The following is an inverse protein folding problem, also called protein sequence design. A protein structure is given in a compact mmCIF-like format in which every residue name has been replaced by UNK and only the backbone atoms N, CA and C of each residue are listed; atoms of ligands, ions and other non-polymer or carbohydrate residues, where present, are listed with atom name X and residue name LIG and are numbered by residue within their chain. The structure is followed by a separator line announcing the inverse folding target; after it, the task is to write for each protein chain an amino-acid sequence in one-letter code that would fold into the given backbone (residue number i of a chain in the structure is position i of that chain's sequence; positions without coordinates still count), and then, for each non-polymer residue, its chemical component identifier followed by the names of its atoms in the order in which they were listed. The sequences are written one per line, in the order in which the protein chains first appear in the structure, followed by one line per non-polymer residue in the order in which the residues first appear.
data_IF_489933121041
#
_entry.id   IF_489933121041
#
_cell.length_a   1.000
_cell.length_b   1.000
_cell.length_c   1.000
_cell.angle_alpha   90.00
_cell.angle_beta   90.00
_cell.angle_gamma   90.00
#
_symmetry.space_group_name_H-M   'P 1'
#
loop_
_entity.id
_entity.type
_entity.pdbx_description
1 polymer ?
#
# COMPACT_ATOMS: atom_id res chain seq x y z
N UNK A 1 7.88 -14.50 -6.67
CA UNK A 1 7.61 -16.02 -6.72
C UNK A 1 6.62 -16.44 -6.44
N UNK A 2 5.87 -16.26 -5.37
CA UNK A 2 4.58 -17.13 -4.78
C UNK A 2 3.37 -16.60 -5.92
N UNK A 3 3.20 -15.27 -5.88
CA UNK A 3 1.94 -14.86 -6.55
C UNK A 3 2.38 -14.92 -7.62
N UNK A 4 3.68 -15.01 -8.38
CA UNK A 4 3.45 -14.20 -10.02
C UNK A 4 2.34 -15.28 -10.84
N UNK A 5 2.94 -16.27 -10.91
CA UNK A 5 2.04 -16.76 -12.20
C UNK A 5 0.88 -16.85 -11.68
N UNK A 6 -0.17 -17.31 -11.00
CA UNK A 6 -1.03 -16.57 -10.32
C UNK A 6 -1.69 -15.40 -10.94
N UNK A 7 -1.17 -14.25 -10.74
CA UNK A 7 -1.70 -13.18 -11.20
C UNK A 7 -1.62 -12.71 -12.64
N UNK A 8 -0.11 -13.44 -13.18
CA UNK A 8 -0.31 -13.31 -14.59
C UNK A 8 -1.29 -13.98 -15.27
N UNK A 9 -1.65 -15.04 -15.08
CA UNK A 9 -2.41 -16.15 -15.71
C UNK A 9 -4.38 -15.36 -15.32
N UNK A 10 -4.15 -14.71 -14.23
CA UNK A 10 -5.34 -14.03 -13.75
C UNK A 10 -5.75 -12.54 -14.42
N UNK A 11 -4.63 -12.07 -15.00
CA UNK A 11 -4.54 -10.66 -16.01
C UNK A 11 -5.06 -11.53 -16.91
N UNK A 12 -4.01 -12.11 -17.61
CA UNK A 12 -4.13 -12.82 -19.37
C UNK A 12 -6.14 -13.75 -19.53
N UNK A 13 -6.33 -14.32 -18.49
CA UNK A 13 -7.61 -14.68 -18.38
C UNK A 13 -8.82 -13.73 -18.50
N UNK A 14 -8.77 -12.96 -17.90
CA UNK A 14 -9.09 -11.38 -17.73
C UNK A 14 -8.79 -10.44 -19.01
N UNK A 15 -8.53 -10.94 -20.23
CA UNK A 15 -7.65 -9.87 -20.93
C UNK A 15 -7.50 -8.88 -20.64
N UNK A 16 -6.58 -8.67 -19.92
CA UNK A 16 -5.97 -7.26 -19.70
C UNK A 16 -6.69 -6.21 -18.41
N UNK A 17 -8.01 -6.86 -18.32
CA UNK A 17 -8.92 -5.37 -17.74
C UNK A 17 -9.04 -4.79 -19.18
N UNK A 18 -8.77 -4.51 -20.52
CA UNK A 18 -9.00 -3.27 -21.66
C UNK A 18 -7.61 -2.74 -21.68
N UNK A 19 -6.80 -2.87 -20.90
CA UNK A 19 -5.20 -2.54 -20.97
C UNK A 19 -4.57 -3.68 -22.50
N UNK A 20 -4.02 -2.90 -23.08
CA UNK A 20 -2.70 -3.62 -23.35
C UNK A 20 -1.33 -4.71 -23.61
N UNK A 21 -1.43 -5.35 -23.45
CA UNK A 21 -0.25 -6.81 -22.74
C UNK A 21 0.80 -5.90 -22.79
N UNK A 22 1.35 -4.98 -23.59
CA UNK A 22 2.99 -4.27 -23.94
C UNK A 22 3.05 -2.99 -22.31
N UNK A 23 1.71 -2.87 -22.22
CA UNK A 23 1.41 -1.42 -20.92
C UNK A 23 1.49 -2.10 -19.45
N UNK A 24 1.36 -3.73 -19.62
CA UNK A 24 1.36 -3.80 -18.28
C UNK A 24 2.24 -5.07 -18.14
N UNK A 25 3.48 -4.50 -17.23
CA UNK A 25 4.99 -5.40 -16.51
C UNK A 25 4.68 -6.12 -15.49
N UNK A 26 5.01 -7.32 -15.46
CA UNK A 26 5.34 -8.08 -14.03
C UNK A 26 6.71 -8.28 -14.08
N UNK A 27 6.98 -8.18 -12.98
CA UNK A 27 8.70 -8.89 -12.35
C UNK A 27 8.33 -8.81 -10.79
N UNK A 28 9.52 -9.65 -10.31
CA UNK A 28 9.38 -10.53 -9.22
C UNK A 28 10.43 -9.64 -8.18
N UNK A 29 10.09 -9.31 -7.02
CA UNK A 29 10.93 -9.26 -5.78
C UNK A 29 11.59 -10.31 -5.40
N UNK A 30 12.99 -10.24 -5.00
CA UNK A 30 13.54 -11.10 -4.24
C UNK A 30 12.85 -12.06 -3.18
N UNK A 31 14.16 -13.03 -2.65
CA UNK A 31 13.30 -13.84 -1.44
C UNK A 31 14.77 -13.68 -0.82
N UNK A 32 14.61 -13.89 0.66
CA UNK A 32 15.52 -13.90 2.05
C UNK A 32 15.39 -14.99 2.52
N UNK A 33 16.56 -15.81 3.00
CA UNK A 33 16.35 -17.45 3.74
C UNK A 33 15.61 -16.78 5.08
N UNK A 34 14.68 -17.30 5.52
CA UNK A 34 15.11 -17.21 7.05
C UNK A 34 15.78 -17.92 7.80
N UNK A 35 16.01 -17.12 9.56
CA UNK A 35 17.00 -17.35 10.32
C UNK A 35 16.53 -17.94 11.40
N UNK A 36 17.48 -18.73 11.91
CA UNK A 36 16.91 -18.82 13.39
C UNK A 36 17.94 -17.71 14.21
N UNK A 37 17.34 -17.63 15.58
CA UNK A 37 17.92 -16.75 16.43
C UNK A 37 19.35 -16.74 16.42
N UNK A 38 20.10 -17.54 16.53
CA UNK A 38 21.32 -17.46 15.89
C UNK A 38 21.96 -17.55 15.04
N UNK A 39 20.87 -17.21 14.25
CA UNK A 39 22.23 -16.60 12.79
C UNK A 39 21.67 -17.89 11.14
N UNK A 40 21.06 -19.26 11.86
CA UNK A 40 21.62 -19.95 10.95
C UNK A 40 20.42 -19.99 10.09
N UNK A 41 20.85 -20.26 8.84
CA UNK A 41 19.90 -20.43 7.62
C UNK A 41 18.19 -21.81 8.52
N UNK A 42 17.63 -21.44 8.20
CA UNK A 42 16.27 -22.73 8.29
C UNK A 42 16.19 -23.08 7.51
N UNK A 43 15.82 -24.78 7.43
CA UNK A 43 15.16 -25.32 6.34
C UNK A 43 13.94 -25.44 6.27
N UNK A 44 13.18 -25.14 5.78
CA UNK A 44 11.86 -26.05 5.35
C UNK A 44 11.92 -27.60 5.64
N UNK A 45 12.55 -28.00 5.01
CA UNK A 45 12.41 -29.71 4.34
C UNK A 45 13.59 -29.95 4.77
N UNK A 46 13.94 -30.98 3.95
CA UNK A 46 15.59 -31.74 4.53
C UNK A 46 16.28 -31.63 2.98
N UNK A 47 15.22 -31.18 1.95
CA UNK A 47 15.74 -30.68 0.84
C UNK A 47 15.70 -29.19 0.29
N UNK A 48 14.75 -28.26 1.16
CA UNK A 48 14.45 -27.04 0.70
C UNK A 48 14.83 -25.70 2.13
N UNK A 49 15.35 -24.58 1.74
CA UNK A 49 15.52 -23.77 2.69
C UNK A 49 14.35 -22.93 3.10
N UNK A 50 14.23 -22.28 3.84
CA UNK A 50 12.74 -21.62 4.39
C UNK A 50 13.00 -20.38 3.92
N UNK A 51 12.42 -19.98 3.04
CA UNK A 51 12.61 -18.58 2.23
C UNK A 51 11.70 -17.41 2.93
N UNK A 52 11.62 -16.42 2.45
CA UNK A 52 10.61 -15.39 2.56
C UNK A 52 10.56 -14.43 1.44
N UNK A 53 9.23 -13.52 0.98
CA UNK A 53 9.85 -12.51 0.69
C UNK A 53 10.58 -11.68 1.21
N UNK A 54 11.26 -10.80 0.61
CA UNK A 54 12.64 -9.90 1.01
C UNK A 54 11.90 -8.10 1.76
N UNK A 55 10.43 -8.72 1.87
CA UNK A 55 10.01 -7.30 2.06
C UNK A 55 9.65 -6.07 1.28
N UNK A 56 8.66 -5.49 0.98
CA UNK A 56 8.03 -4.57 0.11
C UNK A 56 9.24 -3.69 -0.45
N UNK A 57 10.03 -3.13 0.44
CA UNK A 57 11.34 -2.48 -0.18
C UNK A 57 12.42 -3.36 -0.83
N UNK A 58 11.91 -4.64 -1.15
CA UNK A 58 12.44 -5.46 -2.38
C UNK A 58 11.77 -4.79 -3.44
N UNK A 59 10.64 -4.03 -3.64
CA UNK A 59 10.67 -2.96 -4.77
C UNK A 59 12.28 -2.45 -6.29
N UNK A 60 12.73 -1.83 -4.98
CA UNK A 60 13.74 -1.21 -5.82
C UNK A 60 14.70 -2.38 -6.37
N UNK A 61 15.76 -3.05 -5.85
CA UNK A 61 15.89 -3.96 -6.45
C UNK A 61 15.66 -4.87 -7.73
N UNK A 62 14.41 -4.75 -7.28
CA UNK A 62 14.10 -5.98 -8.10
C UNK A 62 13.50 -4.95 -9.57
N UNK A 63 13.37 -3.60 -9.39
CA UNK A 63 13.08 -2.79 -10.20
C UNK A 63 14.12 -2.65 -11.27
N UNK A 64 15.54 -2.89 -10.69
CA UNK A 64 16.63 -2.43 -11.41
C UNK A 64 16.98 -3.97 -12.28
N UNK A 65 16.77 -5.23 -11.49
CA UNK A 65 17.39 -6.31 -12.18
C UNK A 65 16.54 -6.77 -13.09
N UNK A 66 15.05 -6.57 -13.10
CA UNK A 66 13.95 -6.65 -14.35
C UNK A 66 14.48 -5.94 -15.28
N UNK A 67 14.99 -4.86 -15.51
CA UNK A 67 15.15 -3.71 -16.41
C UNK A 67 13.69 -2.72 -16.72
N UNK A 68 12.91 -3.02 -15.70
CA UNK A 68 11.78 -1.94 -15.70
C UNK A 68 12.52 -0.89 -15.62
N UNK A 69 13.38 0.20 -14.07
CA UNK A 69 13.37 0.89 -14.28
C UNK A 69 14.18 1.88 -15.33
N UNK A 70 15.58 0.87 -16.26
CA UNK A 70 15.84 0.99 -17.32
C UNK A 70 14.56 1.70 -18.74
N UNK A 71 13.91 0.49 -18.79
CA UNK A 71 12.61 0.89 -19.65
C UNK A 71 11.93 1.90 -19.41
N UNK A 72 11.67 2.49 -17.61
CA UNK A 72 10.93 3.52 -17.55
C UNK A 72 11.82 5.34 -17.80
N UNK A 73 13.06 5.25 -17.66
CA UNK A 73 14.26 5.89 -18.29
C UNK A 73 14.11 6.06 -19.52
N UNK A 74 13.93 4.79 -20.77
CA UNK A 74 14.12 4.92 -21.97
C UNK A 74 12.98 5.33 -22.75
N UNK A 75 11.59 5.23 -22.02
CA UNK A 75 10.16 5.68 -22.21
C UNK A 75 10.18 7.40 -21.81
N UNK A 76 11.07 7.70 -21.12
CA UNK A 76 10.53 9.57 -20.85
C UNK A 76 9.87 9.21 -19.49
N UNK A 77 9.55 8.34 -18.58
CA UNK A 77 9.06 8.26 -17.29
C UNK A 77 8.96 9.37 -16.55
N UNK A 78 8.69 10.15 -15.86
CA UNK A 78 8.98 10.92 -14.74
C UNK A 78 9.15 10.48 -13.44
N UNK A 79 7.33 10.30 -13.29
CA UNK A 79 6.96 10.12 -11.89
C UNK A 79 6.29 8.59 -12.16
N UNK A 80 6.54 7.95 -10.63
CA UNK A 80 6.14 6.31 -10.33
C UNK A 80 5.09 6.88 -8.98
N UNK A 81 3.62 6.43 -9.13
CA UNK A 81 2.89 6.23 -8.16
C UNK A 81 3.03 4.61 -7.82
N UNK A 82 4.17 4.62 -6.47
CA UNK A 82 4.03 3.41 -5.33
C UNK A 82 2.69 2.97 -4.50
N UNK A 83 1.52 2.34 -4.45
CA UNK A 83 0.95 2.08 -3.77
C UNK A 83 0.42 0.42 -3.72
N UNK A 84 -0.10 -0.09 -2.13
CA UNK A 84 -0.32 -1.53 -1.78
C UNK A 84 -1.34 -1.69 -2.28
N UNK A 85 -1.78 -3.13 -2.84
CA UNK A 85 -2.78 -3.51 -3.47
C UNK A 85 -4.11 -4.03 -3.07
N UNK A 86 -3.80 -3.78 -1.12
CA UNK A 86 -5.25 -4.07 -0.39
C UNK A 86 -6.13 -3.36 0.02
N UNK A 87 -6.19 -1.72 -0.55
CA UNK A 87 -6.79 -0.88 -0.52
C UNK A 87 -7.78 -0.37 -1.44
N UNK A 88 -9.22 -0.97 -1.62
CA UNK A 88 -9.86 -0.93 -2.60
C UNK A 88 -10.20 1.13 -2.53
N UNK A 89 -10.41 1.64 -1.99
CA UNK A 89 -10.20 3.38 -1.92
C UNK A 89 -8.84 3.80 -2.57
N UNK A 90 -7.75 3.07 -2.74
CA UNK A 90 -6.58 3.66 -3.76
C UNK A 90 -7.23 4.45 -4.80
N UNK A 91 -6.45 5.49 -5.16
CA UNK A 91 -6.78 6.01 -6.38
C UNK A 91 -5.55 6.15 -7.05
N UNK A 92 -5.23 4.75 -7.85
CA UNK A 92 -4.47 4.75 -9.08
C UNK A 92 -4.11 6.32 -9.76
N UNK A 93 -2.65 6.22 -9.99
CA UNK A 93 -2.14 7.61 -10.30
C UNK A 93 -3.00 8.66 -10.22
N UNK A 94 -3.10 9.00 -9.33
CA UNK A 94 -4.00 10.26 -8.48
C UNK A 94 -3.11 11.55 -9.16
N UNK A 95 -4.16 11.99 -9.91
CA UNK A 95 -3.55 13.53 -10.78
C UNK A 95 -3.37 14.56 -9.53
N UNK A 96 -4.04 14.82 -8.59
CA UNK A 96 -3.70 15.52 -7.53
C UNK A 96 -2.91 15.31 -6.38
N UNK A 97 -2.57 14.02 -5.98
CA UNK A 97 -1.61 13.82 -5.19
C UNK A 97 0.03 13.93 -6.71
N UNK A 98 -0.05 13.73 -7.52
CA UNK A 98 1.03 13.76 -8.59
C UNK A 98 1.41 15.03 -8.80
N UNK A 99 0.47 15.87 -8.79
CA UNK A 99 0.36 16.89 -9.72
C UNK A 99 0.87 18.16 -8.07
N UNK A 100 0.73 17.30 -7.15
CA UNK A 100 1.00 18.52 -5.72
C UNK A 100 2.88 18.06 -5.39
N UNK A 101 3.24 16.79 -5.73
CA UNK A 101 4.53 16.51 -5.29
C UNK A 101 5.40 16.95 -6.46
N UNK A 102 5.06 17.41 -7.98
CA UNK A 102 5.25 17.94 -9.12
C UNK A 102 5.24 19.75 -8.19
N UNK A 103 4.31 20.02 -8.03
CA UNK A 103 4.49 21.64 -8.03
C UNK A 103 5.38 22.13 -6.81
N UNK A 104 5.52 20.77 -6.13
CA UNK A 104 6.71 20.80 -4.67
C UNK A 104 8.18 20.60 -4.94
N UNK A 105 8.46 20.31 -6.34
CA UNK A 105 9.81 19.68 -6.59
C UNK A 105 9.80 18.71 -6.13
N UNK A 106 8.98 18.06 -5.82
CA UNK A 106 9.18 16.91 -5.04
C UNK A 106 10.11 15.27 -5.57
N UNK A 107 11.38 14.83 -5.09
CA UNK A 107 11.79 13.62 -5.28
C UNK A 107 11.43 12.81 -4.66
N UNK A 108 10.40 12.45 -3.50
CA UNK A 108 9.59 11.60 -3.17
C UNK A 108 8.69 12.35 -2.35
N UNK A 109 7.30 11.68 -2.16
CA UNK A 109 6.22 11.83 -1.77
C UNK A 109 5.35 10.83 -0.59
N UNK A 110 4.91 11.33 -0.05
CA UNK A 110 3.97 10.18 0.79
C UNK A 110 2.41 10.67 1.02
N UNK A 111 1.78 9.80 0.75
CA UNK A 111 0.18 10.27 0.98
C UNK A 111 0.00 9.63 2.25
N UNK A 112 -1.05 10.32 3.19
CA UNK A 112 -1.54 9.89 4.87
C UNK A 112 -2.68 10.12 4.86
N UNK A 113 -3.25 9.72 5.55
CA UNK A 113 -4.52 9.94 6.50
C UNK A 113 -3.93 10.31 8.13
N UNK A 114 -4.66 11.31 8.54
CA UNK A 114 -4.45 11.15 9.46
C UNK A 114 -5.51 10.08 10.62
N UNK A 115 -4.44 9.66 11.93
CA UNK A 115 -4.84 8.28 12.64
C UNK A 115 -5.96 8.84 13.15
N UNK A 116 -6.97 7.65 13.17
CA UNK A 116 -8.08 7.66 13.86
C UNK A 116 -7.91 7.85 15.30
N UNK A 117 -6.76 6.97 16.22
CA UNK A 117 -7.16 7.49 17.43
C UNK A 117 -5.40 6.75 17.71
N UNK A 118 -4.71 7.10 18.84
CA UNK A 118 -3.29 6.97 19.61
C UNK A 118 -3.15 5.71 19.07
N UNK A 119 -4.03 4.76 19.26
CA UNK A 119 -3.82 2.64 19.23
C UNK A 119 -4.05 2.33 17.74
N UNK A 120 -4.37 3.13 16.85
CA UNK A 120 -3.97 3.07 15.21
C UNK A 120 -2.67 2.24 14.71
N UNK A 121 -2.81 1.10 14.61
CA UNK A 121 -1.85 0.37 14.32
C UNK A 121 -1.38 0.59 12.60
N UNK A 122 -0.78 1.64 12.74
CA UNK A 122 -0.14 2.67 11.28
C UNK A 122 1.17 3.27 11.96
N UNK A 123 2.55 3.34 10.79
CA UNK A 123 2.96 4.14 11.00
C UNK A 123 2.90 5.49 10.41
N UNK A 124 3.83 6.11 11.19
CA UNK A 124 3.27 8.12 10.84
C UNK A 124 5.04 8.55 10.55
N UNK A 125 4.25 9.01 9.40
CA UNK A 125 5.40 10.20 9.11
C UNK A 125 6.14 11.31 9.96
N UNK A 126 7.12 10.84 10.24
CA UNK A 126 8.00 12.13 11.12
C UNK A 126 9.27 12.39 10.49
N UNK A 127 10.03 12.69 11.12
CA UNK A 127 11.82 13.41 11.46
C UNK A 127 12.48 12.68 11.92
N UNK A 128 13.23 11.73 12.17
CA UNK A 128 13.92 11.50 12.64
C UNK A 128 15.61 11.66 12.31
N UNK A 129 16.21 12.17 13.36
CA UNK A 129 17.89 12.57 13.24
C UNK A 129 17.94 14.14 11.93
N UNK A 130 16.55 15.36 12.37
CA UNK A 130 16.24 15.79 10.42
C UNK A 130 15.60 15.23 9.36
N UNK A 131 15.54 13.97 8.98
CA UNK A 131 15.51 12.87 8.22
C UNK A 131 13.91 13.02 8.25
N UNK A 132 13.48 12.88 6.63
CA UNK A 132 12.10 12.45 6.93
C UNK A 132 11.82 10.50 6.98
N UNK A 133 11.08 10.33 7.57
CA UNK A 133 11.24 8.55 7.70
C UNK A 133 9.88 7.98 8.10
N UNK A 134 9.35 7.18 8.23
CA UNK A 134 8.28 6.35 9.34
C UNK A 134 8.57 5.70 9.87
N UNK A 135 8.23 6.12 11.30
CA UNK A 135 8.26 5.82 12.75
C UNK A 135 7.27 4.48 12.72
N UNK A 136 7.42 3.30 12.70
CA UNK A 136 6.35 2.19 13.21
C UNK A 136 5.82 2.54 14.39
N UNK A 137 4.62 1.98 14.42
CA UNK A 137 3.54 2.29 15.55
C UNK A 137 4.32 1.03 17.24
N UNK A 138 4.61 0.70 16.95
CA UNK A 138 6.34 -0.81 17.47
C UNK A 138 7.30 0.50 18.54
N UNK A 139 7.57 1.59 17.26
CA UNK A 139 8.33 2.36 17.80
C UNK A 139 8.62 3.80 19.11
N UNK A 140 6.59 3.78 18.49
CA UNK A 140 6.33 4.86 19.81
C UNK A 140 6.36 4.74 21.14
N UNK A 141 6.86 5.32 21.75
CA UNK A 141 6.78 5.21 23.00
C UNK A 141 4.79 5.53 23.40
N UNK A 142 3.79 5.24 24.61
CA UNK A 142 2.54 5.72 24.83
C UNK A 142 2.39 7.11 25.23
N UNK A 143 3.41 8.06 25.84
CA UNK A 143 3.32 9.11 25.52
C UNK A 143 3.12 10.14 23.83
N UNK A 144 4.40 9.78 23.12
CA UNK A 144 4.32 10.14 21.81
C UNK A 144 3.09 10.10 21.19
N UNK A 145 2.52 8.75 21.49
CA UNK A 145 1.21 7.75 21.05
C UNK A 145 0.20 9.16 21.32
N UNK A 146 -0.25 9.59 22.47
CA UNK A 146 -0.67 10.28 22.83
C UNK A 146 -0.99 11.62 22.85
N UNK A 147 0.30 12.27 22.48
CA UNK A 147 1.15 12.92 22.62
C UNK A 147 0.03 14.31 21.42
N UNK A 148 -1.01 15.03 21.87
CA UNK A 148 -1.31 16.17 21.06
C UNK A 148 -0.73 17.56 21.35
N UNK A 149 -0.82 18.39 20.24
CA UNK A 149 -0.14 19.56 20.02
C UNK A 149 -2.06 20.86 20.79
N UNK A 150 -1.81 21.83 20.81
CA UNK A 150 -2.56 23.09 21.65
C UNK A 150 -4.03 23.01 21.05
N UNK A 151 -4.03 22.47 19.29
CA UNK A 151 -5.51 22.00 19.03
C UNK A 151 -6.29 20.78 19.44
N UNK A 152 -6.14 19.90 20.15
CA UNK A 152 -5.79 18.55 20.64
C UNK A 152 -5.73 17.75 19.33
N UNK A 153 -4.80 17.54 18.62
CA UNK A 153 -4.80 16.62 17.34
C UNK A 153 -3.15 16.12 17.94
N UNK A 154 -3.08 15.09 17.55
CA UNK A 154 -1.74 14.08 17.80
C UNK A 154 -0.76 14.73 17.43
N UNK A 155 0.33 14.93 17.65
CA UNK A 155 1.79 15.64 17.19
C UNK A 155 2.22 14.20 16.58
N UNK A 156 1.95 12.88 16.52
CA UNK A 156 2.56 11.60 15.67
C UNK A 156 1.06 11.24 14.75
N UNK A 157 0.61 12.07 14.00
CA UNK A 157 -0.55 11.59 13.19
C UNK A 157 -0.61 11.38 11.89
N UNK A 158 0.49 11.79 11.12
CA UNK A 158 0.25 11.27 9.89
C UNK A 158 0.56 10.12 9.77
N UNK A 159 -0.71 8.91 9.57
CA UNK A 159 -0.59 7.77 9.46
C UNK A 159 0.08 7.56 7.60
N UNK A 160 0.97 6.60 7.90
CA UNK A 160 1.32 6.30 6.34
C UNK A 160 0.24 5.17 5.46
N UNK A 161 -0.14 5.20 4.49
CA UNK A 161 -1.22 4.65 4.02
C UNK A 161 -0.76 4.03 2.43
N UNK A 162 1.15 4.04 2.71
CA UNK A 162 1.60 3.57 1.22
C UNK A 162 0.98 3.66 0.74
N UNK A 163 1.26 4.56 -0.06
CA UNK A 163 0.79 5.30 -1.18
C UNK A 163 1.70 6.85 -1.21
N UNK A 164 2.81 6.56 -2.53
CA UNK A 164 4.24 6.91 -2.25
C UNK A 164 4.28 7.57 -4.12
N UNK A 165 4.91 8.71 -3.92
CA UNK A 165 5.58 9.19 -4.91
C UNK A 165 6.76 9.29 -5.58
N UNK A 166 7.52 8.53 -6.24
CA UNK A 166 8.90 8.52 -6.31
C UNK A 166 9.47 9.77 -7.84
N UNK A 167 9.89 10.25 -7.91
CA UNK A 167 10.87 10.41 -9.22
C UNK A 167 11.51 9.69 -9.67
N UNK A 168 11.38 9.32 -11.08
CA UNK A 168 12.26 8.01 -11.27
C UNK A 168 13.85 8.37 -11.22
N UNK A 169 14.18 9.91 -11.68
CA UNK A 169 15.88 10.34 -11.26
C UNK A 169 15.99 9.61 -10.02
N UNK A 170 15.08 10.00 -8.95
CA UNK A 170 15.53 9.53 -7.66
C UNK A 170 15.84 8.29 -7.23
N UNK A 171 14.77 7.31 -8.09
CA UNK A 171 15.23 5.92 -7.86
C UNK A 171 16.52 5.15 -8.40
N UNK A 172 16.93 5.99 -9.99
CA UNK A 172 17.72 5.58 -10.51
C UNK A 172 19.34 5.85 -10.27
N UNK A 173 19.19 7.52 -9.69
CA UNK A 173 20.44 8.04 -9.23
C UNK A 173 20.72 8.02 -7.70
N UNK A 174 20.09 7.94 -6.84
CA UNK A 174 20.01 7.95 -5.56
C UNK A 174 19.59 6.56 -4.61
N UNK A 175 18.49 6.49 -4.90
CA UNK A 175 18.01 4.89 -4.18
C UNK A 175 18.90 3.57 -4.78
N UNK A 176 18.67 3.42 -5.84
CA UNK A 176 19.71 1.97 -6.67
C UNK A 176 20.66 1.93 -6.07
N UNK A 177 21.28 2.87 -6.22
CA UNK A 177 23.22 3.24 -5.70
C UNK A 177 23.52 3.09 -4.58
N UNK A 178 22.51 3.26 -3.64
CA UNK A 178 22.84 3.32 -2.03
C UNK A 178 21.60 2.21 -1.18
N UNK A 179 21.48 1.39 -1.98
CA UNK A 179 20.79 0.46 -1.97
C UNK A 179 21.61 -0.49 -0.65
N UNK A 180 22.40 -0.29 -0.09
CA UNK A 180 22.64 -0.83 1.11
C UNK A 180 20.99 -1.96 2.06
N UNK A 181 21.48 -2.85 1.91
CA UNK A 181 20.59 -3.78 2.72
C UNK A 181 19.76 -3.42 4.35
N UNK A 182 18.76 -2.49 4.01
CA UNK A 182 18.23 -1.78 5.26
C UNK A 182 16.75 -3.00 5.09
N UNK A 183 17.49 -4.23 6.16
CA UNK A 183 16.39 -5.18 6.96
C UNK A 183 16.27 -4.90 8.18
N UNK A 184 14.85 -4.67 8.29
CA UNK A 184 14.42 -5.11 9.79
C UNK A 184 13.95 -6.72 10.08
N UNK A 185 14.27 -6.85 11.66
CA UNK A 185 14.03 -8.25 11.79
C UNK A 185 12.73 -8.32 12.20
N UNK A 186 12.13 -9.52 11.84
CA UNK A 186 10.86 -10.37 12.71
C UNK A 186 10.29 -10.90 12.57
N UNK A 187 10.36 -11.50 14.04
CA UNK A 187 10.73 -12.88 14.53
C UNK A 187 9.13 -13.63 14.33
N UNK A 188 9.26 -14.63 13.97
CA UNK A 188 7.93 -15.31 13.42
C UNK A 188 7.86 -16.67 13.79
N UNK A 189 6.69 -17.16 14.05
CA UNK A 189 6.91 -18.99 14.13
C UNK A 189 6.69 -19.35 12.27
N UNK A 190 7.74 -19.81 12.09
CA UNK A 190 8.75 -20.08 10.83
C UNK A 190 8.53 -21.86 10.89
N UNK A 191 7.72 -22.25 9.73
CA UNK A 191 7.58 -24.07 9.33
C UNK A 191 9.43 -24.20 9.30
N UNK A 192 9.64 -24.94 9.91
CA UNK A 192 10.84 -25.83 9.50
C UNK A 192 10.86 -27.15 9.58
N UNK A 193 12.48 -28.11 8.86
CA UNK A 193 12.42 -28.94 9.13
C UNK A 193 12.76 -29.40 10.38
N UNK A 194 11.53 -30.74 11.07
CA UNK A 194 11.98 -31.76 12.32
C UNK A 194 13.44 -32.42 11.81
N UNK A 195 12.85 -33.35 12.69
CA UNK A 195 14.25 -33.99 13.00
C UNK A 195 14.38 -35.22 12.02
N UNK A 196 12.98 -35.87 11.48
CA UNK A 196 12.94 -36.25 10.39
C UNK A 196 12.83 -36.03 9.06
N UNK A 197 13.51 -34.69 9.17
CA UNK A 197 13.23 -34.02 7.59
C UNK A 197 11.90 -33.61 7.40
N UNK A 198 10.78 -33.25 8.12
CA UNK A 198 9.71 -33.33 7.67
C UNK A 198 9.35 -31.77 7.99
N UNK A 199 8.41 -31.31 7.51
CA UNK A 199 7.91 -29.39 7.64
C UNK A 199 7.40 -29.64 9.18
N UNK A 200 7.19 -29.00 10.29
CA UNK A 200 6.74 -28.90 11.50
C UNK A 200 6.48 -27.23 11.50
N UNK A 201 5.17 -27.68 11.91
CA UNK A 201 4.95 -25.83 12.46
C UNK A 201 5.38 -25.49 13.97
N UNK A 202 5.60 -24.70 13.89
CA UNK A 202 6.02 -24.17 15.76
C UNK A 202 5.51 -23.81 16.64
N UNK A 203 5.09 -23.91 17.77
CA UNK A 203 4.06 -23.65 19.15
C UNK A 203 4.45 -22.11 19.65
N UNK A 204 5.84 -21.59 19.00
CA UNK A 204 6.48 -20.27 19.59
C UNK A 204 6.97 -19.80 18.21
N UNK A 205 7.71 -18.52 18.73
CA UNK A 205 8.47 -17.70 17.42
C UNK A 205 10.12 -18.63 17.73
N UNK A 206 10.64 -19.02 16.22
CA UNK A 206 11.36 -20.05 16.67
C UNK A 206 12.67 -19.56 15.23
N UNK A 207 12.37 -18.32 14.25
CA UNK A 207 13.05 -17.46 13.65
C UNK A 207 13.13 -16.30 13.19
N UNK A 208 13.81 -15.59 12.00
CA UNK A 208 13.68 -13.84 11.88
C UNK A 208 13.71 -14.32 10.63
N UNK A 209 12.85 -13.31 9.85
CA UNK A 209 12.71 -12.94 8.75
C UNK A 209 13.12 -11.19 8.66
N UNK A 210 14.10 -11.12 7.49
CA UNK A 210 14.77 -10.01 7.09
C UNK A 210 13.80 -9.46 5.84
N UNK A 211 13.24 -8.73 6.45
CA UNK A 211 12.41 -7.57 5.85
C UNK A 211 12.56 -6.09 5.57
N UNK A 212 12.74 -5.40 4.22
CA UNK A 212 13.05 -4.42 3.26
C UNK A 212 12.09 -3.17 3.56
N UNK A 213 11.55 -2.24 4.05
CA UNK A 213 10.29 -1.36 4.15
C UNK A 213 10.23 -0.63 2.60
N UNK A 214 9.14 -0.46 2.13
CA UNK A 214 9.64 0.61 0.75
C UNK A 214 9.74 1.93 1.21
N UNK A 215 9.35 2.55 1.99
CA UNK A 215 9.54 3.55 2.62
C UNK A 215 10.86 4.11 3.99
N UNK A 216 11.39 3.13 3.53
CA UNK A 216 12.80 3.19 4.00
C UNK A 216 13.64 3.94 3.55
N UNK A 217 13.34 4.59 2.16
CA UNK A 217 14.31 5.06 1.70
C UNK A 217 14.24 7.11 1.21
N UNK A 218 12.68 7.52 2.52
CA UNK A 218 12.47 8.83 2.29
C UNK A 218 13.92 9.50 3.22
N UNK A 219 14.24 8.72 4.06
CA UNK A 219 15.72 9.99 4.52
C UNK A 219 16.93 10.15 3.34
N UNK A 220 16.81 9.23 2.03
CA UNK A 220 17.46 9.61 1.24
C UNK A 220 17.05 10.65 0.16
N UNK A 221 15.73 11.15 0.78
CA UNK A 221 15.06 12.29 -0.26
C UNK A 221 15.82 13.74 0.25
N UNK A 222 15.79 14.42 -1.00
CA UNK A 222 16.45 15.81 -0.56
C UNK A 222 15.23 16.64 -0.38
N UNK A 223 14.09 16.40 -1.14
CA UNK A 223 13.21 17.15 -1.13
C UNK A 223 11.70 16.42 -1.09
N UNK A 224 11.15 15.97 0.62
CA UNK A 224 9.84 15.34 0.22
C UNK A 224 9.02 15.88 0.48
N UNK A 225 7.88 15.51 -0.13
CA UNK A 225 6.37 15.78 -0.04
C UNK A 225 5.61 14.97 0.78
N UNK A 226 4.47 15.55 1.49
CA UNK A 226 3.21 14.83 2.31
C UNK A 226 2.13 15.32 1.91
N UNK A 227 1.23 14.78 1.36
CA UNK A 227 -0.12 14.73 1.26
C UNK A 227 -1.03 14.61 2.46
N UNK A 228 -1.72 14.87 3.34
CA UNK A 228 -2.70 14.34 3.77
C UNK A 228 -4.16 14.34 2.98
N UNK A 229 -4.71 13.20 3.12
CA UNK A 229 -6.57 13.07 2.48
C UNK A 229 -7.40 12.68 3.08
N UNK A 230 -8.68 12.75 2.54
CA UNK A 230 -10.10 12.39 3.42
C UNK A 230 -9.76 10.78 3.63
N UNK A 231 -9.86 9.81 4.80
CA UNK A 231 -9.57 8.13 4.95
C UNK A 231 -11.06 7.85 4.34
N UNK A 232 -12.35 8.68 4.57
CA UNK A 232 -13.34 8.35 3.98
C UNK A 232 -13.28 8.19 2.40
N UNK A 233 -12.21 8.70 1.67
CA UNK A 233 -12.04 8.98 0.22
C UNK A 233 -11.37 8.32 -0.15
N UNK A 234 -10.00 7.45 0.10
CA UNK A 234 -8.67 6.87 -0.06
C UNK A 234 -8.19 6.17 0.71
N UNK A 235 -8.67 5.57 1.84
CA UNK A 235 -8.30 4.36 3.06
C UNK A 235 -8.88 4.01 3.68
N UNK A 236 -9.20 2.63 2.56
CA UNK A 236 -9.96 1.13 3.56
C UNK A 236 -9.37 -0.37 3.05
N UNK A 237 -8.76 -0.33 3.66
CA UNK A 237 -7.36 -1.55 3.47
C UNK A 237 -7.67 -2.58 4.39
N UNK A 238 -7.69 -4.45 3.45
CA UNK A 238 -8.52 -5.28 3.37
C UNK A 238 -6.99 -6.59 4.72
N UNK A 239 -7.11 -6.58 5.71
CA UNK A 239 -6.00 -7.05 6.46
C UNK A 239 -6.56 -7.80 7.18
N UNK A 240 -7.47 -8.23 7.56
CA UNK A 240 -8.44 -9.02 8.30
C UNK A 240 -9.30 -10.09 7.51
N UNK A 241 -10.11 -10.80 8.03
CA UNK A 241 -10.58 -12.27 7.28
C UNK A 241 -12.40 -11.31 7.39
N UNK A 242 -13.52 -12.12 6.35
CA UNK A 242 -14.38 -11.49 6.62
C UNK A 242 -15.36 -11.91 8.17
N UNK A 243 -16.23 -10.75 8.15
CA UNK A 243 -16.74 -10.79 9.84
C UNK A 243 -15.83 -10.14 10.78
N UNK A 244 -14.64 -9.52 10.86
CA UNK A 244 -13.69 -8.49 11.51
C UNK A 244 -14.44 -6.93 10.89
N UNK A 245 -14.45 -6.41 12.25
CA UNK A 245 -14.99 -5.34 12.05
C UNK A 245 -14.34 -4.49 11.70
N UNK A 246 -13.08 -4.43 11.35
CA UNK A 246 -12.27 -2.79 10.98
C UNK A 246 -10.81 -4.17 10.30
N UNK A 247 -10.78 -3.52 8.98
CA UNK A 247 -9.82 -3.53 7.69
C UNK A 247 -9.76 -4.77 7.50
N UNK A 248 -11.19 -5.00 7.29
CA UNK A 248 -12.05 -6.42 6.48
C UNK A 248 -12.84 -6.23 4.94
N UNK A 249 -12.77 -7.32 4.11
CA UNK A 249 -13.66 -7.14 2.72
C UNK A 249 -15.18 -6.57 3.51
N UNK A 250 -15.69 -6.81 4.49
CA UNK A 250 -16.61 -5.81 4.93
C UNK A 250 -16.99 -5.20 5.14
N UNK A 251 -16.15 -4.26 6.18
CA UNK A 251 -15.50 -2.87 6.26
C UNK A 251 -15.38 -2.12 4.96
N UNK A 252 -14.22 -2.86 3.86
CA UNK A 252 -13.85 -2.33 2.92
C UNK A 252 -15.01 -1.81 1.76
N UNK A 253 -16.32 -3.00 1.72
CA UNK A 253 -17.47 -2.88 1.02
C UNK A 253 -18.18 -2.04 1.69
N UNK A 254 -18.18 -1.80 2.50
CA UNK A 254 -18.92 -0.50 3.39
C UNK A 254 -18.80 1.02 3.17
N UNK A 255 -17.18 1.12 2.93
CA UNK A 255 -16.56 2.28 2.81
C UNK A 255 -16.70 2.87 1.29
N UNK A 256 -16.63 2.09 0.20
CA UNK A 256 -16.31 2.10 -0.92
C UNK A 256 -18.07 2.35 -1.71
N UNK A 257 -18.98 1.94 -1.01
CA UNK A 257 -20.78 2.02 -0.65
C UNK A 257 -21.14 3.75 -0.35
N UNK A 258 -20.27 3.70 1.13
CA UNK A 258 -20.75 5.01 1.40
C UNK A 258 -20.14 6.28 0.75
N UNK A 259 -18.93 6.13 0.25
CA UNK A 259 -18.35 7.05 -1.16
C UNK A 259 -18.77 7.38 -2.10
N UNK A 260 -19.25 6.28 -2.87
CA UNK A 260 -20.17 5.98 -4.14
C UNK A 260 -21.45 6.62 -3.77
N UNK A 261 -22.31 6.49 -2.68
CA UNK A 261 -23.48 7.01 -2.51
C UNK A 261 -22.98 8.58 -2.10
N UNK A 262 -22.36 8.81 -1.84
CA UNK A 262 -22.32 9.98 -1.12
C UNK A 262 -21.86 11.31 -2.72
N UNK A 263 -21.29 10.54 -3.55
CA UNK A 263 -20.98 11.04 -5.10
C UNK A 263 -21.96 11.54 -5.83
N UNK A 264 -23.04 10.23 -5.69
CA UNK A 264 -24.35 10.41 -6.49
C UNK A 264 -25.16 11.54 -5.62
N UNK A 265 -25.41 11.78 -4.62
CA UNK A 265 -26.04 12.70 -3.69
C UNK A 265 -25.74 14.42 -3.75
N UNK A 266 -23.84 14.22 -4.48
CA UNK A 266 -23.46 15.27 -4.39
C UNK A 266 -23.88 16.00 -5.84
N UNK A 267 -23.83 15.04 -6.21
CA UNK A 267 -24.08 15.12 -7.80
C UNK A 267 -26.04 15.64 -8.43
N UNK A 268 -26.23 15.67 -6.88
CA UNK A 268 -27.86 16.05 -7.31
C UNK A 268 -28.94 14.94 -7.45
N UNK A 269 -28.53 13.59 -7.31
CA UNK A 269 -29.23 12.68 -7.17
C UNK A 269 -30.27 12.03 -5.70
N UNK A 270 -31.17 11.58 -5.64
CA UNK A 270 -31.47 11.18 -4.45
C UNK A 270 -31.50 9.74 -4.34
N UNK A 271 -31.10 9.56 -3.15
CA UNK A 271 -31.00 7.70 -2.99
C UNK A 271 -32.56 7.17 -2.52
N UNK A 272 -32.65 6.45 -2.27
CA UNK A 272 -34.25 5.21 -1.70
C UNK A 272 -33.21 3.56 -1.67
N UNK A 273 -34.00 3.04 -0.20
CA UNK A 273 -33.11 1.92 -0.27
C UNK A 273 -32.46 2.37 1.16
N UNK A 274 -32.27 1.04 1.99
CA UNK A 274 -31.55 0.85 3.05
C UNK A 274 -30.22 1.34 2.97
N UNK A 275 -29.03 1.99 4.19
CA UNK A 275 -27.97 2.93 4.10
C UNK A 275 -26.47 1.18 3.17
N UNK A 276 -27.30 -0.04 3.84
CA UNK A 276 -26.39 -1.49 3.76
C UNK A 276 -26.79 -1.55 2.22
N UNK A 277 -27.29 -0.83 1.47
CA UNK A 277 -27.71 -1.73 0.13
C UNK A 277 -27.06 -1.27 -0.66
N UNK A 278 -26.30 -2.04 -1.71
CA UNK A 278 -25.21 -1.85 -2.48
C UNK A 278 -25.24 -1.00 -3.19
N UNK A 279 -24.27 0.68 -4.07
CA UNK A 279 -24.36 1.39 -4.43
C UNK A 279 -22.93 1.24 -5.20
N UNK A 280 -23.01 1.36 -6.05
CA UNK A 280 -21.41 0.97 -6.54
C UNK A 280 -21.51 2.37 -8.19
N UNK A 281 -20.59 2.80 -7.76
CA UNK A 281 -19.56 3.88 -9.52
C UNK A 281 -18.67 3.05 -10.20
N UNK A 282 -18.59 2.72 -11.27
CA UNK A 282 -18.10 2.57 -12.19
C UNK A 282 -16.37 3.04 -11.99
N UNK A 283 -15.06 3.24 -11.98
CA UNK A 283 -14.62 3.67 -12.17
C UNK A 283 -14.00 4.40 -13.53
N UNK A 284 -14.75 3.78 -14.46
CA UNK A 284 -14.81 4.18 -16.25
C UNK A 284 -16.19 5.52 -16.30
N UNK A 285 -16.72 5.83 -15.43
CA UNK A 285 -17.73 6.19 -15.47
C UNK A 285 -17.51 7.20 -14.54
N UNK A 286 -16.64 7.19 -13.56
CA UNK A 286 -16.30 8.32 -12.58
C UNK A 286 -15.22 8.03 -11.63
N UNK A 287 -13.72 9.05 -11.77
CA UNK A 287 -12.80 8.35 -11.19
C UNK A 287 -12.73 8.71 -9.45
N UNK A 288 -13.30 9.55 -9.10
CA UNK A 288 -13.49 10.98 -7.91
C UNK A 288 -14.65 11.57 -7.82
N UNK A 289 -15.70 11.02 -8.37
CA UNK A 289 -16.88 11.56 -7.98
C UNK A 289 -17.51 12.69 -9.30
N UNK A 290 -16.49 13.00 -10.12
CA UNK A 290 -16.98 14.24 -11.27
C UNK A 290 -17.63 13.57 -12.06
N UNK A 291 -18.74 14.35 -13.16
CA UNK A 291 -18.97 13.96 -14.16
C UNK A 291 -20.30 12.75 -13.51
N UNK A 292 -21.22 13.31 -13.02
CA UNK A 292 -22.28 12.21 -12.40
C UNK A 292 -23.57 12.67 -12.84
N UNK A 293 -23.45 13.53 -12.72
CA UNK A 293 -24.48 15.30 -13.04
C UNK A 293 -25.95 14.55 -13.95
N UNK A 294 -25.18 14.29 -15.18
CA UNK A 294 -25.71 13.91 -16.59
C UNK A 294 -26.81 12.44 -16.52
N UNK A 295 -26.12 11.69 -15.31
CA UNK A 295 -26.23 10.32 -15.21
C UNK A 295 -27.43 10.55 -13.93
N UNK A 296 -27.57 11.50 -13.16
CA UNK A 296 -28.23 11.38 -11.96
C UNK A 296 -28.55 12.05 -10.98
N UNK A 297 -28.48 13.57 -11.66
CA UNK A 297 -29.42 14.92 -11.23
C UNK A 297 -30.69 15.17 -11.79
N UNK A 298 -31.32 15.28 -10.15
CA UNK A 298 -32.60 14.95 -10.29
C UNK A 298 -33.88 13.75 -10.48
N UNK A 299 -32.77 12.80 -10.61
CA UNK A 299 -33.25 11.84 -10.20
C UNK A 299 -33.28 10.81 -9.24
N UNK A 300 -34.05 10.09 -9.01
CA UNK A 300 -34.19 9.07 -7.45
C UNK A 300 -33.68 7.38 -8.19
N UNK A 301 -32.21 6.92 -7.20
CA UNK A 301 -31.96 5.71 -7.57
C UNK A 301 -32.49 4.95 -6.18
N UNK A 302 -32.99 3.99 -6.50
CA UNK A 302 -33.71 2.80 -5.55
C UNK A 302 -32.25 1.82 -5.24
N UNK A 303 -31.62 1.70 -4.26
CA UNK A 303 -30.39 0.30 -4.23
C UNK A 303 -30.94 -0.75 -3.84
N UNK A 304 -30.36 -2.02 -4.31
CA UNK A 304 -28.75 -1.71 -4.76
C UNK A 304 -28.83 -1.40 -6.25
N UNK A 305 -27.84 -0.51 -6.47
CA UNK A 305 -27.52 -0.20 -8.11
C UNK A 305 -26.25 -0.17 -8.39
N UNK A 306 -25.87 -0.03 -9.71
CA UNK A 306 -24.38 0.17 -10.37
C UNK A 306 -24.51 0.68 -11.16
N UNK A 307 -23.88 1.90 -11.36
CA UNK A 307 -23.64 2.99 -12.30
C UNK A 307 -22.37 2.69 -13.03
N UNK A 308 -22.31 2.08 -14.32
CA UNK A 308 -21.31 2.02 -15.09
C UNK A 308 -21.29 3.18 -16.53
#
# INVERSE_FOLDING_TARGET
PMTHSQTVSFFEEHNFFGASKDQVWFFEQGTMPCLSPEGKILLESAGSVACNPDGNGGLYPALKRSGCLDRLLDLGVKSLHVFSVDNPLCRPADPRFIGYCLSKSADCGNKCVWKASPDEKVGVVAKKGGRPSVMEYSELDDARKKQCDESGRLVFGAGNICNHFFSVEFLANVVVPNMAAMFHLAHKKIPCAGEDGKTVKPDSNNGVKLEAFVFDVFPMSSNMAILETRREEEFAPVKNAPGTATDSPDSARAMVNALCRSWVEQAGGKLEGAKDDVLEVSPLLSYAGEGLEDRVSGKTLSAPCHLE
#
